data_IF_487325760862
#
_entry.id   IF_487325760862
#
_cell.length_a   1.000
_cell.length_b   1.000
_cell.length_c   1.000
_cell.angle_alpha   90.00
_cell.angle_beta   90.00
_cell.angle_gamma   90.00
#
_symmetry.space_group_name_H-M   'P 1'
#
loop_
_entity.id
_entity.type
_entity.pdbx_description
1 polymer ?
#
# COMPACT_ATOMS: atom_id res chain seq x y z
N UNK A 1 5.44 -16.01 5.04
CA UNK A 1 4.27 -15.59 4.71
C UNK A 1 3.58 -14.33 5.24
N UNK A 2 3.75 -13.21 5.23
CA UNK A 2 3.47 -11.75 6.15
C UNK A 2 2.05 -10.92 5.04
N UNK A 3 1.25 -11.54 4.03
CA UNK A 3 0.69 -11.04 3.18
C UNK A 3 -0.71 -9.94 3.59
N UNK A 4 -0.97 -10.67 4.87
CA UNK A 4 -1.99 -10.83 5.27
C UNK A 4 -2.07 -9.08 6.46
N UNK A 5 -0.92 -8.49 7.52
CA UNK A 5 -1.13 -7.95 7.83
C UNK A 5 -1.18 -6.48 6.61
N UNK A 6 -0.61 -6.20 5.78
CA UNK A 6 -0.40 -4.84 4.59
C UNK A 6 -2.08 -4.36 4.20
N UNK A 7 -2.52 -5.91 3.90
CA UNK A 7 -4.25 -5.54 3.54
C UNK A 7 -5.00 -5.02 4.83
N UNK A 8 -4.54 -5.87 5.75
CA UNK A 8 -5.65 -5.31 7.04
C UNK A 8 -5.25 -3.64 7.30
N UNK A 9 -4.19 -3.02 6.94
CA UNK A 9 -3.43 -2.04 7.51
C UNK A 9 -4.50 -0.58 6.68
N UNK A 10 -4.76 -1.07 5.50
CA UNK A 10 -4.99 -0.49 4.46
C UNK A 10 -6.56 -0.44 4.22
N UNK A 11 -7.48 -1.42 4.72
CA UNK A 11 -8.61 -1.53 4.86
C UNK A 11 -8.99 -0.99 6.24
N UNK A 12 -8.34 -0.83 7.35
CA UNK A 12 -8.78 -0.21 8.44
C UNK A 12 -8.76 1.01 8.54
N UNK A 13 -8.30 1.76 7.59
CA UNK A 13 -7.84 3.11 6.95
C UNK A 13 -8.93 3.65 6.27
N UNK A 14 -9.33 3.07 5.54
CA UNK A 14 -10.48 3.22 4.81
C UNK A 14 -11.53 2.25 4.56
N UNK A 15 -12.07 1.77 5.72
CA UNK A 15 -13.40 1.54 5.75
C UNK A 15 -14.73 1.54 4.78
N UNK A 16 -15.17 2.51 4.28
CA UNK A 16 -15.83 3.02 3.34
C UNK A 16 -15.43 2.17 2.23
N UNK A 17 -13.88 2.62 1.64
CA UNK A 17 -13.58 1.81 0.59
C UNK A 17 -13.57 0.18 0.48
N UNK A 18 -13.46 -0.27 1.75
CA UNK A 18 -13.48 -1.86 1.78
C UNK A 18 -13.53 -2.44 0.82
N UNK A 19 -15.07 -2.41 0.19
CA UNK A 19 -15.64 -3.14 -0.86
C UNK A 19 -14.60 -3.08 -2.26
N UNK A 20 -14.57 -1.71 -2.19
CA UNK A 20 -13.92 -0.65 -3.45
C UNK A 20 -12.48 -1.31 -3.51
N UNK A 21 -11.90 -1.49 -2.52
CA UNK A 21 -10.44 -2.33 -2.26
C UNK A 21 -10.49 -3.55 -2.58
N UNK A 22 -11.34 -4.47 -2.34
CA UNK A 22 -11.25 -5.62 -3.00
C UNK A 22 -11.48 -6.04 -4.79
N UNK A 23 -12.35 -5.23 -4.90
CA UNK A 23 -12.82 -5.24 -6.59
C UNK A 23 -11.95 -4.77 -6.96
N UNK A 24 -11.01 -3.65 -6.73
CA UNK A 24 -9.97 -2.72 -7.33
C UNK A 24 -8.82 -4.02 -7.37
N UNK A 25 -8.41 -4.58 -6.48
CA UNK A 25 -7.50 -5.62 -6.06
C UNK A 25 -7.84 -6.50 -7.30
N UNK A 26 -8.80 -6.68 -7.50
CA UNK A 26 -8.94 -7.98 -8.90
C UNK A 26 -9.26 -7.59 -9.94
N UNK A 27 -9.75 -6.36 -10.25
CA UNK A 27 -10.21 -5.52 -11.06
C UNK A 27 -9.41 -4.61 -11.88
N UNK A 28 -8.52 -4.06 -10.80
CA UNK A 28 -7.30 -3.32 -11.06
C UNK A 28 -5.97 -3.77 -11.08
N UNK A 29 -4.97 -3.94 -12.06
CA UNK A 29 -3.80 -4.68 -11.71
C UNK A 29 -2.59 -3.53 -11.32
N UNK A 30 -3.21 -2.38 -11.90
CA UNK A 30 -2.35 -1.37 -11.58
C UNK A 30 -2.16 -1.52 -9.48
N UNK A 31 -3.29 -1.10 -8.95
CA UNK A 31 -3.34 -1.11 -7.58
C UNK A 31 -3.11 -2.80 -7.24
N UNK A 32 -3.47 -4.33 -8.05
CA UNK A 32 -2.66 -5.20 -7.43
C UNK A 32 -1.44 -5.32 -6.77
N UNK A 33 -0.09 -3.66 -8.26
CA UNK A 33 1.14 -4.04 -8.29
C UNK A 33 1.38 -3.01 -7.20
N UNK A 34 1.04 -2.05 -7.00
CA UNK A 34 1.08 -1.09 -5.54
C UNK A 34 0.55 -2.06 -4.38
N UNK A 35 0.10 -3.07 -4.18
CA UNK A 35 -0.12 -4.01 -2.96
C UNK A 35 0.83 -4.52 -2.54
N UNK A 36 1.65 -5.09 -3.65
CA UNK A 36 2.81 -6.16 -3.85
C UNK A 36 4.44 -5.20 -3.73
N UNK A 37 3.90 -3.95 -3.87
CA UNK A 37 5.17 -3.51 -3.56
C UNK A 37 5.08 -2.47 -2.04
N UNK A 38 4.24 -2.31 -1.62
CA UNK A 38 3.86 -2.23 -0.24
C UNK A 38 4.50 -3.15 0.76
N UNK A 39 3.75 -4.49 0.36
CA UNK A 39 4.15 -5.65 0.96
C UNK A 39 6.19 -5.94 0.94
N UNK A 40 6.49 -5.36 -0.27
CA UNK A 40 7.96 -5.68 -0.44
C UNK A 40 8.70 -4.84 0.17
N UNK A 41 8.12 -3.12 0.42
CA UNK A 41 9.23 -2.24 1.18
C UNK A 41 8.70 -2.63 2.74
N UNK A 42 7.68 -3.06 2.95
CA UNK A 42 7.47 -3.58 4.53
C UNK A 42 8.61 -4.92 4.96
N UNK A 43 8.95 -5.48 3.84
CA UNK A 43 9.44 -6.42 4.18
C UNK A 43 11.05 -6.11 4.38
N UNK A 44 11.37 -4.98 3.53
CA UNK A 44 12.52 -4.20 3.49
C UNK A 44 12.69 -3.76 4.56
N UNK A 45 11.89 -2.80 5.49
CA UNK A 45 11.96 -2.41 6.04
C UNK A 45 12.05 -3.23 7.45
N UNK A 46 11.73 -4.60 7.58
CA UNK A 46 11.54 -5.52 8.56
C UNK A 46 13.03 -6.02 8.61
N UNK A 47 13.84 -6.03 7.01
CA UNK A 47 15.31 -6.92 7.36
C UNK A 47 16.22 -5.90 7.53
N UNK A 48 15.84 -4.78 7.25
CA UNK A 48 16.83 -3.38 7.71
C UNK A 48 16.96 -2.91 9.18
N UNK A 49 15.61 -3.31 9.51
CA UNK A 49 15.52 -3.05 10.91
C UNK A 49 16.18 -4.00 12.19
N UNK A 50 16.13 -5.26 11.24
CA UNK A 50 16.94 -6.70 11.59
C UNK A 50 18.53 -6.64 11.32
N UNK A 51 18.94 -5.69 10.49
CA UNK A 51 20.25 -5.56 10.38
C UNK A 51 20.39 -4.12 10.69
N UNK A 52 21.37 -4.07 11.73
CA UNK A 52 21.87 -2.65 12.88
C UNK A 52 23.04 -2.51 12.12
N UNK A 53 23.77 -2.74 11.17
CA UNK A 53 24.88 -2.22 9.98
C UNK A 53 24.38 -1.56 8.75
N UNK A 54 23.06 -2.12 8.65
CA UNK A 54 22.29 -1.25 7.02
C UNK A 54 21.78 0.14 7.65
N UNK A 55 21.89 0.29 8.97
CA UNK A 55 21.06 1.33 9.55
C UNK A 55 21.28 2.75 9.27
N UNK A 56 22.28 2.94 7.70
CA UNK A 56 22.21 4.05 6.85
C UNK A 56 21.02 4.52 6.76
N UNK A 57 20.19 5.52 7.36
CA UNK A 57 19.23 6.34 7.98
C UNK A 57 18.18 5.94 6.51
N UNK A 58 19.10 6.57 4.82
CA UNK A 58 18.49 6.92 3.77
C UNK A 58 17.86 5.71 3.20
N UNK A 59 18.23 4.30 3.94
CA UNK A 59 17.58 3.03 3.10
C UNK A 59 15.82 3.22 3.81
N UNK A 60 15.83 3.30 4.54
CA UNK A 60 14.98 3.29 5.61
C UNK A 60 13.48 4.46 5.78
N UNK A 61 14.75 5.63 5.23
CA UNK A 61 13.84 7.64 4.86
C UNK A 61 13.24 6.68 3.70
N UNK A 62 13.95 6.31 2.71
CA UNK A 62 13.60 6.19 0.63
C UNK A 62 12.10 5.26 1.16
N UNK A 63 12.57 4.10 1.85
CA UNK A 63 11.10 3.30 2.17
C UNK A 63 9.99 3.95 2.86
N UNK A 64 10.01 4.30 3.87
CA UNK A 64 9.21 5.41 4.16
C UNK A 64 8.55 6.33 3.23
N UNK A 65 9.38 7.30 2.74
CA UNK A 65 9.15 7.82 1.69
C UNK A 65 8.03 7.17 0.73
N UNK A 66 8.40 6.00 0.13
CA UNK A 66 7.76 4.88 -1.22
C UNK A 66 6.88 4.90 -0.67
N UNK A 67 6.31 3.88 1.24
CA UNK A 67 4.89 3.75 1.51
C UNK A 67 4.20 4.95 2.06
N UNK A 68 4.46 6.23 1.86
CA UNK A 68 3.60 7.22 1.86
C UNK A 68 2.89 7.21 0.20
N UNK A 69 4.03 6.99 -0.78
CA UNK A 69 2.87 7.66 -2.19
C UNK A 69 2.65 6.17 -2.55
N UNK A 70 2.27 5.36 -2.50
CA UNK A 70 1.64 3.86 -2.93
C UNK A 70 0.82 4.34 -1.82
N UNK A 71 0.60 4.97 -0.65
CA UNK A 71 -0.97 5.25 -0.24
C UNK A 71 -1.87 6.21 -0.79
N UNK A 72 -0.77 7.27 -0.88
CA UNK A 72 -1.21 8.48 -1.77
C UNK A 72 -2.20 8.00 -2.99
N UNK A 73 -1.58 7.40 -3.73
CA UNK A 73 -2.01 6.45 -4.87
C UNK A 73 -2.55 5.95 -4.89
N UNK A 74 -2.62 4.98 -4.10
CA UNK A 74 -3.94 3.79 -3.48
C UNK A 74 -5.23 4.76 -3.05
N UNK A 75 -4.74 6.05 -2.23
CA UNK A 75 -5.95 7.00 -1.64
C UNK A 75 -6.45 7.76 -2.88
N UNK A 76 -5.60 7.82 -4.05
CA UNK A 76 -6.49 8.57 -5.58
C UNK A 76 -7.18 7.54 -6.41
N UNK A 77 -6.35 6.44 -6.73
CA UNK A 77 -7.56 5.24 -7.20
C UNK A 77 -8.93 5.62 -6.58
N UNK A 78 -8.91 5.17 -5.12
CA UNK A 78 -10.64 5.00 -4.67
C UNK A 78 -11.20 5.99 -4.75
N UNK A 79 -10.57 7.42 -4.81
CA UNK A 79 -11.31 8.41 -4.71
C UNK A 79 -11.45 8.30 -6.29
N UNK A 80 -11.18 8.38 -7.22
CA UNK A 80 -11.22 8.09 -8.69
C UNK A 80 -11.85 7.25 -9.29
N UNK A 81 -12.53 6.07 -8.57
CA UNK A 81 -12.93 5.14 -8.52
C UNK A 81 -14.31 5.36 -8.26
N UNK A 82 -14.48 5.75 -7.17
CA UNK A 82 -15.24 6.61 -6.45
C UNK A 82 -16.63 7.60 -7.05
N UNK A 83 -15.80 8.29 -7.32
CA UNK A 83 -16.29 9.35 -8.25
C UNK A 83 -16.55 9.37 -10.02
N UNK A 84 -16.03 8.59 -10.24
CA UNK A 84 -16.45 7.72 -11.78
C UNK A 84 -17.73 6.78 -11.36
N UNK A 85 -17.79 5.97 -10.85
CA UNK A 85 -19.32 5.50 -10.38
C UNK A 85 -19.91 6.40 -9.93
N UNK A 86 -20.05 7.54 -9.15
CA UNK A 86 -21.38 8.36 -9.34
C UNK A 86 -21.87 9.18 -10.19
N UNK A 87 -21.28 8.95 -11.25
CA UNK A 87 -21.32 10.18 -12.38
C UNK A 87 -22.20 9.25 -13.21
N UNK A 88 -22.71 8.22 -13.84
CA UNK A 88 -23.21 7.51 -14.09
C UNK A 88 -25.32 7.29 -13.81
#
# INVERSE_FOLDING_TARGET
MKTKDCNKKIKYMFPEYRDLIVQLREEDPHFAKLFEEHSELDKQITQLELDPVNQINSDIELIKRKKLKIKDEIYKILTQTAEAGNLS
#
